data_IF_345347799328
#
_entry.id   IF_345347799328
#
_cell.length_a   1.000
_cell.length_b   1.000
_cell.length_c   1.000
_cell.angle_alpha   90.00
_cell.angle_beta   90.00
_cell.angle_gamma   90.00
#
_symmetry.space_group_name_H-M   'P 1'
#
loop_
_entity.id
_entity.type
_entity.pdbx_description
1 polymer ?
#
# COMPACT_ATOMS: atom_id res chain seq x y z
N UNK A 1 -6.04 -0.81 -9.32
CA UNK A 1 -5.80 -1.36 -8.32
C UNK A 1 -5.31 -2.47 -8.68
N UNK A 2 -3.99 -3.30 -8.54
CA UNK A 2 -3.18 -4.28 -8.99
C UNK A 2 -4.32 -6.01 -8.28
N UNK A 3 -3.69 -7.10 -9.06
CA UNK A 3 -4.00 -8.05 -7.95
C UNK A 3 -3.29 -8.15 -7.04
N UNK A 4 -3.93 -8.52 -5.98
CA UNK A 4 -4.31 -8.32 -4.52
C UNK A 4 -4.17 -7.34 -3.43
N UNK A 5 -4.49 -6.03 -3.74
CA UNK A 5 -5.32 -4.97 -3.50
C UNK A 5 -6.66 -5.00 -3.76
N UNK A 6 -6.93 -4.74 -2.37
CA UNK A 6 -8.42 -4.80 -1.88
C UNK A 6 -8.28 -3.06 -1.56
N UNK A 7 -10.15 -3.06 -1.66
CA UNK A 7 -10.95 -1.69 -1.38
C UNK A 7 -12.39 -1.84 -1.00
N UNK A 8 -13.00 -1.11 0.10
CA UNK A 8 -14.07 -1.09 0.71
C UNK A 8 -14.77 -0.14 -0.13
N UNK A 9 -15.74 -0.63 -0.39
CA UNK A 9 -17.04 0.31 -1.14
C UNK A 9 -17.91 0.22 0.59
N UNK A 10 -17.54 1.57 0.53
CA UNK A 10 -18.49 1.78 1.77
C UNK A 10 -19.93 2.62 0.80
N UNK A 11 -21.32 2.15 1.19
CA UNK A 11 -22.44 3.17 0.61
C UNK A 11 -22.75 4.31 1.26
N UNK A 12 -21.90 5.48 0.79
CA UNK A 12 -21.95 6.54 0.72
C UNK A 12 -22.19 6.92 -0.11
N UNK A 13 -23.61 7.63 -0.66
CA UNK A 13 -24.50 8.38 -1.71
C UNK A 13 -23.82 9.12 -2.47
N UNK A 14 -22.53 8.74 -2.37
CA UNK A 14 -21.45 9.27 -4.13
C UNK A 14 -21.50 8.05 -4.68
N UNK A 15 -21.25 8.73 -5.87
CA UNK A 15 -21.37 7.70 -7.07
C UNK A 15 -20.05 7.15 -7.77
N UNK A 16 -19.49 6.30 -6.81
CA UNK A 16 -18.50 5.10 -7.02
C UNK A 16 -18.38 4.35 -8.01
N UNK A 17 -17.71 4.63 -8.89
CA UNK A 17 -18.03 3.31 -10.36
C UNK A 17 -16.31 2.70 -10.23
N UNK A 18 -16.40 1.44 -10.42
CA UNK A 18 -15.43 0.61 -10.16
C UNK A 18 -15.17 0.14 -12.32
N UNK A 19 -13.90 0.03 -12.77
CA UNK A 19 -14.16 0.15 -13.94
C UNK A 19 -12.90 -1.36 -14.05
N UNK A 20 -12.58 -2.41 -14.51
CA UNK A 20 -12.05 -3.67 -14.84
C UNK A 20 -11.17 -3.51 -15.86
N UNK A 21 -9.55 -2.92 -15.37
CA UNK A 21 -9.23 -1.98 -16.58
C UNK A 21 -8.47 -3.48 -17.74
N UNK A 22 -7.81 -4.51 -17.10
CA UNK A 22 -7.20 -5.46 -17.43
C UNK A 22 -8.36 -6.89 -18.05
N UNK A 23 -8.28 -7.53 -19.25
CA UNK A 23 -8.68 -8.84 -19.78
C UNK A 23 -8.58 -9.83 -18.63
N UNK A 24 -9.59 -10.48 -18.18
CA UNK A 24 -9.39 -11.57 -16.64
C UNK A 24 -9.01 -10.78 -15.18
N UNK A 25 -9.71 -9.92 -15.31
CA UNK A 25 -10.04 -9.25 -13.60
C UNK A 25 -11.28 -10.45 -13.11
N UNK A 26 -10.60 -10.93 -11.96
CA UNK A 26 -11.50 -11.48 -11.00
C UNK A 26 -11.79 -10.56 -9.18
N UNK A 27 -13.13 -10.37 -9.12
CA UNK A 27 -13.13 -9.41 -7.57
C UNK A 27 -13.49 -10.91 -7.02
N UNK A 28 -13.11 -11.06 -5.83
CA UNK A 28 -13.64 -11.46 -4.47
C UNK A 28 -14.71 -10.50 -3.88
N UNK A 29 -15.83 -10.20 -3.36
CA UNK A 29 -16.67 -9.31 -2.65
C UNK A 29 -17.33 -10.33 -1.72
N UNK A 30 -16.67 -9.46 -0.31
CA UNK A 30 -17.50 -10.35 0.67
C UNK A 30 -18.39 -8.92 1.32
N UNK A 31 -19.26 -9.09 1.81
CA UNK A 31 -20.42 -8.08 2.66
C UNK A 31 -19.72 -7.73 3.93
N UNK A 32 -19.13 -6.45 4.36
CA UNK A 32 -18.53 -6.08 5.55
C UNK A 32 -19.03 -6.29 7.09
N UNK A 33 -20.36 -6.71 7.24
CA UNK A 33 -20.91 -7.52 8.05
C UNK A 33 -20.73 -8.53 8.30
N UNK A 34 -20.24 -9.54 7.18
CA UNK A 34 -19.79 -11.17 7.43
C UNK A 34 -18.10 -10.64 7.96
N UNK A 35 -17.20 -10.18 7.29
CA UNK A 35 -15.86 -9.83 7.95
C UNK A 35 -15.66 -9.74 8.60
N UNK A 36 -16.31 -8.52 9.36
CA UNK A 36 -16.50 -7.61 11.04
C UNK A 36 -16.52 -9.23 12.04
N UNK A 37 -18.06 -9.69 11.61
CA UNK A 37 -18.41 -10.70 12.28
C UNK A 37 -16.97 -12.22 12.60
N UNK A 38 -16.73 -12.22 11.31
CA UNK A 38 -15.44 -13.19 11.32
C UNK A 38 -14.42 -12.75 12.25
N UNK A 39 -13.74 -11.44 11.94
CA UNK A 39 -12.63 -10.57 13.25
C UNK A 39 -13.15 -10.76 13.88
N UNK A 40 -13.95 -10.18 14.50
CA UNK A 40 -14.34 -10.72 16.13
C UNK A 40 -14.25 -12.16 16.60
N UNK A 41 -14.66 -12.89 16.11
CA UNK A 41 -14.75 -14.67 16.13
C UNK A 41 -12.96 -15.05 16.41
N UNK A 42 -11.91 -15.13 15.04
CA UNK A 42 -10.91 -15.10 14.87
C UNK A 42 -10.18 -13.97 14.64
N UNK A 43 -9.07 -14.24 15.94
CA UNK A 43 -7.88 -13.18 16.72
C UNK A 43 -7.02 -12.88 15.07
N UNK A 44 -6.66 -14.26 14.69
CA UNK A 44 -5.36 -13.94 13.47
C UNK A 44 -5.92 -13.65 12.20
N UNK A 45 -7.25 -13.88 11.96
CA UNK A 45 -8.00 -13.13 10.54
C UNK A 45 -8.26 -11.90 11.13
N UNK A 46 -8.31 -10.74 12.62
CA UNK A 46 -8.32 -10.08 12.51
C UNK A 46 -6.85 -9.20 12.31
N UNK A 47 -5.78 -9.65 12.55
CA UNK A 47 -4.62 -9.68 12.41
C UNK A 47 -4.22 -9.10 10.99
N UNK A 48 -4.21 -10.76 9.71
CA UNK A 48 -4.37 -10.17 8.50
C UNK A 48 -4.79 -8.97 8.05
N UNK A 49 -6.37 -8.82 8.45
CA UNK A 49 -7.64 -7.79 8.08
C UNK A 49 -6.50 -6.57 8.08
N UNK A 50 -6.10 -6.52 9.59
CA UNK A 50 -5.27 -5.44 9.83
C UNK A 50 -4.13 -5.24 9.43
N UNK A 51 -3.48 -5.90 8.60
CA UNK A 51 -2.21 -6.03 8.26
C UNK A 51 -2.39 -5.27 6.71
N UNK A 52 -3.10 -6.15 6.25
CA UNK A 52 -4.03 -5.69 4.76
C UNK A 52 -4.36 -4.20 4.71
N UNK A 53 -4.90 -3.79 5.87
CA UNK A 53 -5.35 -2.18 5.96
C UNK A 53 -4.35 -1.29 6.17
N UNK A 54 -3.35 -2.04 6.79
CA UNK A 54 -2.28 -1.07 7.03
C UNK A 54 -1.45 -0.88 5.53
N UNK A 55 -1.42 -1.98 5.20
CA UNK A 55 -0.91 -2.05 3.27
C UNK A 55 -1.56 -0.42 2.53
N UNK A 56 -2.73 -0.98 2.70
CA UNK A 56 -3.70 0.23 1.89
C UNK A 56 -3.58 1.46 2.25
N UNK A 57 -3.04 1.52 3.60
CA UNK A 57 -2.69 3.20 4.01
C UNK A 57 -1.33 3.80 3.61
N UNK A 58 -0.37 2.73 3.53
CA UNK A 58 0.79 2.93 2.96
C UNK A 58 0.83 2.92 1.46
N UNK A 59 0.15 2.52 0.90
CA UNK A 59 0.15 2.79 -0.70
C UNK A 59 -0.91 3.92 -0.66
N UNK A 60 -1.81 4.15 -0.18
CA UNK A 60 -2.54 5.88 -0.27
C UNK A 60 -1.20 7.09 -0.06
N UNK A 61 -0.19 6.91 1.14
CA UNK A 61 0.94 7.58 1.25
C UNK A 61 1.64 7.76 0.42
N UNK A 62 2.27 6.70 -0.21
CA UNK A 62 2.83 6.68 -1.39
C UNK A 62 2.40 7.77 -2.78
N UNK A 63 0.93 6.74 -2.79
CA UNK A 63 0.40 7.93 -3.83
C UNK A 63 0.25 9.48 -3.79
N UNK A 64 0.28 10.12 -2.70
CA UNK A 64 -0.16 11.55 -2.28
C UNK A 64 1.22 12.01 -2.24
N UNK A 65 2.21 11.33 -1.69
CA UNK A 65 3.79 11.52 -2.31
C UNK A 65 3.68 11.97 -3.62
N UNK A 66 3.35 10.87 -4.53
CA UNK A 66 3.48 10.98 -5.77
C UNK A 66 2.78 12.52 -6.84
N UNK A 67 1.86 12.44 -6.12
CA UNK A 67 1.13 13.52 -6.13
C UNK A 67 1.07 15.03 -5.58
N UNK A 68 2.09 15.01 -4.64
CA UNK A 68 2.53 16.04 -4.01
C UNK A 68 3.86 16.60 -5.24
N UNK A 69 3.97 15.49 -6.20
CA UNK A 69 5.46 15.79 -6.17
C UNK A 69 5.67 17.63 -7.01
N UNK A 70 6.24 17.86 -7.29
CA UNK A 70 7.09 19.47 -7.44
C UNK A 70 6.15 19.70 -8.80
N UNK A 71 7.05 18.81 -9.79
CA UNK A 71 6.92 18.81 -11.44
C UNK A 71 5.98 17.43 -11.75
N UNK A 72 5.26 17.69 -13.15
CA UNK A 72 4.14 16.62 -13.84
C UNK A 72 5.25 15.74 -14.35
N UNK A 73 6.71 15.87 -14.41
CA UNK A 73 7.73 14.91 -15.35
C UNK A 73 8.06 14.26 -14.05
N UNK A 74 8.49 14.27 -12.79
CA UNK A 74 8.79 14.13 -11.22
C UNK A 74 7.35 13.06 -10.71
N UNK A 75 6.03 13.39 -10.88
CA UNK A 75 4.99 12.61 -10.75
C UNK A 75 4.94 11.42 -11.39
N UNK A 76 5.43 11.55 -12.68
CA UNK A 76 5.38 10.42 -14.24
C UNK A 76 6.51 9.59 -13.92
N UNK A 77 7.62 9.89 -13.43
CA UNK A 77 8.77 9.14 -13.56
C UNK A 77 8.28 8.19 -11.40
N UNK A 78 8.16 8.69 -10.64
CA UNK A 78 7.66 8.08 -9.66
C UNK A 78 6.39 6.96 -9.55
N UNK A 79 5.13 7.35 -10.47
CA UNK A 79 4.75 6.75 -11.28
C UNK A 79 5.12 5.01 -11.45
N UNK A 80 6.03 5.63 -12.62
CA UNK A 80 6.31 4.61 -13.48
C UNK A 80 7.43 3.67 -12.50
N UNK A 81 8.34 3.81 -11.37
CA UNK A 81 9.35 3.36 -10.32
C UNK A 81 8.12 2.75 -9.51
N UNK A 82 6.77 3.24 -9.22
CA UNK A 82 6.20 2.66 -8.30
C UNK A 82 5.20 1.31 -8.95
N UNK A 83 4.61 1.28 -9.94
CA UNK A 83 4.39 0.12 -10.85
C UNK A 83 5.64 -0.70 -11.29
N UNK A 84 6.85 -0.31 -11.38
CA UNK A 84 7.66 -1.51 -11.75
C UNK A 84 8.33 -2.28 -10.51
N UNK A 85 8.10 -1.62 -9.33
CA UNK A 85 8.08 -2.05 -7.92
C UNK A 85 7.38 -3.49 -7.70
N UNK A 86 5.95 -3.37 -8.31
CA UNK A 86 4.84 -4.20 -7.94
C UNK A 86 4.89 -5.12 -9.12
N UNK A 87 5.30 -4.62 -10.50
CA UNK A 87 5.24 -5.55 -11.76
C UNK A 87 6.17 -6.77 -11.13
N UNK A 88 5.85 -8.33 -11.85
CA UNK A 88 6.78 -9.09 -11.52
C UNK A 88 8.00 -9.25 -13.52
N UNK A 89 7.78 -7.96 -14.05
CA UNK A 89 8.38 -8.44 -15.46
C UNK A 89 10.01 -7.97 -15.09
N UNK A 90 10.13 -8.99 -15.42
CA UNK A 90 12.03 -8.88 -15.83
C UNK A 90 12.38 -7.49 -16.18
N UNK A 91 13.28 -7.36 -15.92
CA UNK A 91 14.48 -6.42 -16.43
C UNK A 91 14.20 -4.71 -16.62
N UNK A 92 13.40 -4.67 -15.31
CA UNK A 92 12.50 -2.98 -15.76
C UNK A 92 11.82 -2.85 -16.83
N UNK A 93 10.76 -3.46 -17.13
CA UNK A 93 10.07 -3.24 -17.64
C UNK A 93 8.20 -3.17 -17.28
N UNK A 94 7.69 -1.90 -17.28
CA UNK A 94 6.93 -1.73 -16.79
C UNK A 94 5.44 -2.28 -18.23
N UNK A 95 4.65 -3.02 -17.62
CA UNK A 95 3.49 -3.01 -18.49
C UNK A 95 2.73 -2.17 -17.82
N UNK A 96 1.97 -1.32 -18.73
CA UNK A 96 1.12 -0.12 -18.56
C UNK A 96 -0.39 -1.08 -18.82
N UNK A 97 -1.30 -1.29 -18.35
CA UNK A 97 -2.64 -1.66 -18.73
C UNK A 97 -3.39 -0.54 -18.69
N UNK A 98 -2.94 0.51 -18.52
CA UNK A 98 -3.34 1.95 -18.29
C UNK A 98 -3.44 2.81 -19.42
N UNK A 99 -4.51 3.82 -19.61
CA UNK A 99 -4.67 4.57 -21.20
C UNK A 99 -3.72 5.85 -20.39
N UNK A 100 -3.56 6.78 -21.48
CA UNK A 100 -2.93 7.83 -21.04
C UNK A 100 -4.11 8.93 -19.91
N UNK A 101 -5.39 8.71 -20.18
CA UNK A 101 -6.45 9.19 -19.97
C UNK A 101 -5.95 8.83 -17.61
N UNK A 102 -6.13 7.49 -17.91
CA UNK A 102 -6.37 6.73 -16.48
C UNK A 102 -4.82 7.25 -15.78
N UNK A 103 -3.78 7.77 -16.98
CA UNK A 103 -2.49 7.96 -15.49
C UNK A 103 -2.78 9.26 -15.65
N UNK A 104 -3.30 10.44 -16.44
CA UNK A 104 -3.92 11.59 -16.62
C UNK A 104 -4.78 11.89 -14.89
N UNK A 105 -5.71 10.93 -14.98
CA UNK A 105 -6.57 11.12 -13.36
C UNK A 105 -5.93 10.56 -12.12
N UNK A 106 -5.13 9.33 -12.51
CA UNK A 106 -4.63 9.06 -11.65
C UNK A 106 -3.30 9.90 -10.63
N UNK A 107 -3.01 10.87 -11.78
CA UNK A 107 -1.93 11.91 -11.23
C UNK A 107 -2.39 13.13 -11.00
N UNK A 108 -3.93 13.77 -11.28
CA UNK A 108 -4.45 14.83 -10.90
C UNK A 108 -3.76 16.05 -11.85
N UNK A 109 -3.78 15.68 -12.81
CA UNK A 109 -3.01 16.26 -14.15
C UNK A 109 -3.63 16.42 -15.33
N UNK A 110 -3.29 16.94 -16.67
CA UNK A 110 -3.93 16.89 -18.08
C UNK A 110 -3.00 15.89 -18.55
N UNK A 111 -3.69 15.07 -19.37
CA UNK A 111 -3.34 13.89 -20.56
C UNK A 111 -2.52 14.57 -21.37
N UNK A 112 -2.25 16.32 -21.72
CA UNK A 112 -1.11 16.73 -22.64
C UNK A 112 -0.36 16.90 -21.84
N UNK A 113 -0.26 16.79 -20.61
CA UNK A 113 0.89 17.45 -19.64
C UNK A 113 1.71 15.89 -18.90
N UNK A 114 0.87 14.80 -19.46
CA UNK A 114 1.28 13.49 -19.21
C UNK A 114 1.93 12.53 -20.08
N UNK A 115 1.48 13.21 -21.71
CA UNK A 115 2.42 12.68 -23.18
C UNK A 115 3.16 13.54 -22.98
N UNK A 116 3.53 15.00 -22.99
CA UNK A 116 4.61 15.83 -22.48
C UNK A 116 6.02 15.04 -21.61
N UNK A 117 5.27 14.77 -20.77
CA UNK A 117 6.22 14.39 -18.88
C UNK A 117 6.79 13.02 -19.74
N UNK A 118 6.05 11.96 -20.40
CA UNK A 118 6.49 10.66 -21.41
C UNK A 118 8.24 10.94 -21.94
N UNK A 119 7.53 11.91 -22.98
CA UNK A 119 8.38 12.47 -24.08
C UNK A 119 9.77 13.32 -24.00
N UNK A 120 9.23 13.90 -22.76
CA UNK A 120 10.75 14.46 -21.92
C UNK A 120 11.85 13.41 -21.05
N UNK A 121 11.04 12.52 -20.29
CA UNK A 121 11.49 11.50 -19.98
C UNK A 121 12.77 10.27 -21.26
N UNK A 122 11.53 10.17 -22.53
CA UNK A 122 12.49 9.53 -23.22
C UNK A 122 13.79 10.32 -23.78
N UNK A 123 13.62 11.69 -23.85
CA UNK A 123 14.24 12.50 -24.27
C UNK A 123 15.68 12.57 -23.73
N UNK A 124 15.34 12.44 -22.07
CA UNK A 124 16.32 12.23 -21.46
C UNK A 124 17.07 10.95 -21.61
N UNK A 125 16.63 9.81 -21.70
CA UNK A 125 17.19 8.44 -21.96
C UNK A 125 16.50 7.62 -20.82
N UNK A 126 15.90 8.24 -20.12
CA UNK A 126 15.22 7.93 -18.59
C UNK A 126 14.48 6.35 -18.99
N UNK A 127 14.00 6.55 -20.39
CA UNK A 127 12.67 5.39 -20.52
C UNK A 127 12.86 5.43 -22.02
N UNK A 128 12.24 4.00 -22.62
CA UNK A 128 11.80 3.88 -23.66
C UNK A 128 10.72 3.48 -23.94
N UNK A 129 10.00 3.36 -24.46
CA UNK A 129 8.55 3.35 -25.35
C UNK A 129 8.56 1.94 -25.85
N UNK A 130 8.15 0.60 -25.67
CA UNK A 130 8.47 -0.18 -26.33
C UNK A 130 7.30 -0.68 -27.21
N UNK A 131 6.14 -0.32 -26.83
CA UNK A 131 4.75 -0.04 -27.64
C UNK A 131 3.79 0.69 -27.44
N UNK A 132 2.42 0.98 -27.40
CA UNK A 132 1.75 1.66 -27.03
C UNK A 132 1.15 1.66 -25.30
N UNK A 133 1.81 0.46 -24.55
CA UNK A 133 1.03 -0.01 -23.16
C UNK A 133 2.88 -0.83 -22.74
N UNK A 134 3.29 0.11 -23.12
CA UNK A 134 4.82 -1.01 -22.49
C UNK A 134 5.87 -0.13 -22.55
N UNK A 135 6.59 0.27 -20.99
CA UNK A 135 7.42 1.02 -20.61
C UNK A 135 8.94 0.48 -20.61
N UNK A 136 9.80 0.55 -20.73
CA UNK A 136 11.13 0.06 -19.86
C UNK A 136 11.82 1.19 -19.51
N UNK A 137 12.08 1.35 -18.47
CA UNK A 137 12.78 1.72 -16.98
C UNK A 137 14.62 1.66 -17.91
N UNK A 138 15.33 2.54 -18.86
CA UNK A 138 16.49 2.84 -19.18
C UNK A 138 17.77 2.79 -17.45
N UNK A 139 16.99 3.99 -17.29
CA UNK A 139 17.68 4.69 -16.48
C UNK A 139 17.60 5.08 -14.88
N UNK A 140 17.26 4.13 -13.93
CA UNK A 140 16.42 4.25 -12.36
C UNK A 140 17.48 6.01 -11.43
N UNK A 141 18.14 5.78 -11.78
CA UNK A 141 18.56 6.96 -11.18
C UNK A 141 18.27 8.32 -11.92
N UNK A 142 17.96 8.50 -13.06
CA UNK A 142 17.12 9.87 -13.31
C UNK A 142 15.98 9.80 -13.96
N UNK A 143 15.08 8.71 -13.29
CA UNK A 143 13.92 8.99 -12.77
C UNK A 143 13.81 9.50 -11.28
N UNK A 144 14.77 9.12 -10.35
CA UNK A 144 15.14 9.29 -8.90
C UNK A 144 15.79 10.87 -8.45
N UNK A 145 17.07 10.96 -9.31
CA UNK A 145 17.69 12.50 -9.31
C UNK A 145 17.11 13.73 -9.26
N UNK A 146 15.64 14.10 -9.75
CA UNK A 146 15.01 15.17 -9.12
C UNK A 146 13.78 14.72 -8.25
N UNK A 147 13.62 13.64 -7.93
CA UNK A 147 12.76 13.20 -6.65
C UNK A 147 13.69 13.57 -5.09
N UNK A 148 15.37 14.06 -5.21
CA UNK A 148 15.78 14.33 -3.87
C UNK A 148 15.97 15.83 -3.44
N UNK A 149 14.83 16.62 -4.12
CA UNK A 149 14.16 17.41 -3.15
C UNK A 149 13.20 17.53 -1.68
N UNK A 150 14.16 16.84 -0.85
CA UNK A 150 14.04 16.85 0.69
C UNK A 150 13.40 17.90 1.42
N UNK A 151 12.03 17.78 1.67
CA UNK A 151 11.54 18.51 2.71
C UNK A 151 10.56 17.83 3.15
N UNK A 152 9.95 16.96 2.68
CA UNK A 152 9.10 15.43 3.01
C UNK A 152 9.84 14.19 3.71
N UNK A 153 10.79 14.02 2.87
CA UNK A 153 11.44 12.54 3.25
C UNK A 153 12.21 13.03 5.02
N UNK A 154 12.24 13.77 5.08
CA UNK A 154 13.09 14.38 6.66
C UNK A 154 12.23 14.63 7.21
N UNK A 155 10.52 14.48 7.32
CA UNK A 155 9.55 13.93 8.32
C UNK A 155 9.27 12.37 8.37
N UNK A 156 9.71 11.65 7.61
CA UNK A 156 9.48 10.23 7.84
C UNK A 156 10.79 9.37 8.39
N UNK A 157 11.83 10.34 8.24
CA UNK A 157 13.45 9.41 8.75
C UNK A 157 13.73 9.39 10.22
N UNK A 158 12.50 10.07 10.80
CA UNK A 158 12.86 10.05 12.10
C UNK A 158 12.23 9.29 13.54
N UNK A 159 10.83 8.54 12.65
CA UNK A 159 9.96 7.65 13.81
C UNK A 159 9.48 6.45 13.20
N UNK A 160 10.19 6.01 12.27
CA UNK A 160 9.88 4.14 12.66
C UNK A 160 11.29 3.52 12.41
N UNK A 161 11.74 3.56 14.24
CA UNK A 161 11.58 2.12 14.63
C UNK A 161 10.29 1.70 14.71
N UNK A 162 9.81 0.55 14.12
CA UNK A 162 9.07 -0.41 14.44
C UNK A 162 9.55 -0.45 15.78
N UNK A 163 8.99 -0.97 16.70
CA UNK A 163 10.25 -1.35 18.35
C UNK A 163 9.26 -3.04 17.79
N UNK A 164 10.17 -3.66 17.54
CA UNK A 164 9.62 -5.40 17.79
C UNK A 164 8.31 -5.70 19.17
N UNK A 165 7.23 -5.95 18.76
CA UNK A 165 6.26 -6.48 19.91
C UNK A 165 7.62 -7.16 21.00
N UNK A 166 7.28 -6.44 21.68
CA UNK A 166 8.17 -6.86 23.17
C UNK A 166 7.10 -8.39 23.51
N UNK A 167 8.18 -9.58 23.70
CA UNK A 167 7.44 -10.55 23.87
C UNK A 167 7.01 -10.47 24.98
N UNK A 168 5.49 -11.13 24.75
CA UNK A 168 4.25 -10.94 25.45
C UNK A 168 5.06 -12.27 26.96
N UNK A 169 5.91 -12.09 27.82
CA UNK A 169 6.05 -13.23 28.27
C UNK A 169 4.89 -13.53 29.16
N UNK A 170 4.13 -14.72 29.13
CA UNK A 170 3.61 -15.49 29.68
C UNK A 170 4.08 -15.64 31.18
N UNK A 171 3.71 -14.58 31.99
CA UNK A 171 3.96 -15.31 33.80
C UNK A 171 3.24 -16.43 33.83
N UNK A 172 4.19 -17.04 33.67
CA UNK A 172 3.45 -18.96 33.75
C UNK A 172 3.56 -18.38 35.99
N UNK A 173 2.73 -18.06 35.95
CA UNK A 173 2.21 -17.78 37.98
C UNK A 173 1.66 -18.98 37.97
N UNK A 174 2.11 -20.15 38.53
CA UNK A 174 1.51 -21.19 39.40
C UNK A 174 0.76 -20.68 40.45
N UNK A 175 -0.68 -21.08 41.08
CA UNK A 175 -1.34 -20.14 41.92
C UNK A 175 -0.77 -21.29 43.35
N UNK A 176 -0.01 -20.72 43.79
CA UNK A 176 0.21 -21.28 45.11
C UNK A 176 -0.48 -21.28 45.86
N UNK A 177 -0.29 -22.70 46.66
CA UNK A 177 -1.24 -23.32 47.96
C UNK A 177 -1.04 -22.30 49.39
N UNK A 178 -2.30 -22.12 49.67
CA UNK A 178 -2.64 -21.77 50.53
C UNK A 178 -3.33 -22.26 51.49
N UNK A 179 -2.77 -23.08 52.56
CA UNK A 179 -2.80 -23.64 53.87
C UNK A 179 -4.16 -23.25 54.27
N UNK A 180 -5.11 -23.98 55.07
CA UNK A 180 -6.04 -24.23 56.33
C UNK A 180 -5.24 -23.92 57.12
N UNK A 181 -5.67 -23.16 58.36
CA UNK A 181 -5.50 -22.91 59.45
C UNK A 181 -6.55 -23.84 60.57
N UNK A 182 -6.12 -25.02 61.21
CA UNK A 182 -5.94 -25.88 61.97
C UNK A 182 -6.99 -25.03 62.92
N UNK A 183 -8.11 -24.99 63.52
CA UNK A 183 -8.26 -24.78 65.29
C UNK A 183 -8.91 -25.96 65.88
N UNK A 184 -7.61 -26.51 66.96
CA UNK A 184 -8.29 -27.45 67.63
C UNK A 184 -9.57 -27.28 68.55
N UNK A 185 -10.14 -28.36 69.25
CA UNK A 185 -11.42 -29.01 69.71
C UNK A 185 -10.86 -28.81 71.38
N UNK A 186 -12.26 -28.43 72.22
CA UNK A 186 -12.71 -28.25 73.34
C UNK A 186 -13.74 -28.46 73.30
N UNK A 187 -15.04 -29.41 73.92
CA UNK A 187 -15.20 -29.97 74.95
C UNK A 187 -15.68 -29.26 76.17
N UNK A 188 -16.73 -29.30 76.17
CA UNK A 188 -18.00 -29.49 77.07
C UNK A 188 -19.35 -29.68 76.95
#
# INVERSE_FOLDING_TARGET
MLPGDFFVVVNRHDDLTVEAIAEDTALASYLGQKVEQLAQRDTEFARELRDVAFQALSRIQDQLLIIGGVTAVEKVGSFLLALASRSSGGRGQVVLPLTRYDVAEYLAVSVETVCRSFTSLQQRGAIRLAGKRTVRIVNRNALEEKNDNDSVRKLSGSNSRLVPPRELALDDREPGRAMMPRRSASAS
#
